data_IF_027640191403
#
_entry.id   IF_027640191403
#
_cell.length_a   1.000
_cell.length_b   1.000
_cell.length_c   1.000
_cell.angle_alpha   90.00
_cell.angle_beta   90.00
_cell.angle_gamma   90.00
#
_symmetry.space_group_name_H-M   'P 1'
#
loop_
_entity.id
_entity.type
_entity.pdbx_description
1 polymer ?
#
# COMPACT_ATOMS: atom_id res chain seq x y z
N UNK A 1 -1.79 6.22 9.52
CA UNK A 1 -2.83 5.66 8.64
C UNK A 1 -1.86 4.28 8.38
N UNK A 2 -2.58 3.08 7.57
CA UNK A 2 -1.93 1.97 7.58
C UNK A 2 -2.32 1.18 6.38
N UNK A 3 -1.71 0.25 6.17
CA UNK A 3 -2.31 -0.76 4.83
C UNK A 3 -3.20 -2.38 5.30
N UNK A 4 -3.95 -2.40 4.99
CA UNK A 4 -4.90 -3.19 5.76
C UNK A 4 -4.56 -4.23 4.38
N UNK A 5 -4.71 -3.90 3.13
CA UNK A 5 -4.50 -5.54 1.87
C UNK A 5 -4.53 -4.66 0.87
N UNK A 6 -3.03 -5.65 0.27
CA UNK A 6 -3.21 -4.80 -1.54
C UNK A 6 -4.05 -6.03 -2.16
N UNK A 7 -4.41 -5.57 -3.23
CA UNK A 7 -4.59 -6.19 -4.89
C UNK A 7 -4.44 -5.96 -6.06
N UNK A 8 -4.28 -6.89 -6.95
CA UNK A 8 -3.38 -6.56 -7.95
C UNK A 8 -2.04 -7.12 -7.73
N UNK A 9 -1.06 -6.76 -9.29
CA UNK A 9 0.55 -7.28 -9.02
C UNK A 9 1.01 -5.89 -9.38
N UNK A 10 2.32 -5.51 -9.66
CA UNK A 10 2.91 -4.56 -10.05
C UNK A 10 2.20 -3.47 -10.67
N UNK A 11 1.90 -3.16 -11.99
CA UNK A 11 1.99 -1.62 -11.91
C UNK A 11 0.45 -1.56 -11.51
N UNK A 12 -0.25 -2.39 -11.58
CA UNK A 12 -2.26 -2.40 -11.47
C UNK A 12 -2.12 -2.72 -9.48
N UNK A 13 -1.25 -2.78 -9.14
CA UNK A 13 -1.57 -2.98 -7.66
C UNK A 13 -2.14 -1.92 -7.27
N UNK A 14 -3.19 -2.11 -6.56
CA UNK A 14 -3.97 -0.83 -5.23
C UNK A 14 -4.31 -0.98 -3.79
N UNK A 15 -3.81 -0.82 -2.99
CA UNK A 15 -3.67 -0.84 -1.55
C UNK A 15 -4.63 0.02 -0.70
N UNK A 16 -5.40 -1.13 0.09
CA UNK A 16 -6.55 -0.44 0.88
C UNK A 16 -5.68 0.18 2.27
N UNK A 17 -5.92 1.55 2.12
CA UNK A 17 -5.65 2.17 3.37
C UNK A 17 -6.50 2.60 4.39
N UNK A 18 -6.07 2.58 5.56
CA UNK A 18 -6.94 2.98 6.67
C UNK A 18 -6.08 3.99 7.10
N UNK A 19 -7.07 5.39 6.68
CA UNK A 19 -7.15 6.37 7.48
C UNK A 19 -6.82 6.56 8.98
N UNK A 20 -6.47 7.73 9.39
CA UNK A 20 -6.63 7.68 10.94
C UNK A 20 -7.64 8.34 11.32
N UNK A 21 -8.71 9.23 9.98
CA UNK A 21 -10.28 9.33 10.24
C UNK A 21 -11.33 8.24 10.04
N UNK A 22 -10.75 7.27 10.36
CA UNK A 22 -11.49 6.07 9.85
C UNK A 22 -11.73 5.54 9.01
N UNK A 23 -12.18 6.48 7.71
CA UNK A 23 -12.17 6.24 6.41
C UNK A 23 -10.88 4.89 5.83
N UNK A 24 -11.58 4.48 4.58
CA UNK A 24 -10.86 3.26 3.75
C UNK A 24 -11.10 3.89 2.58
N UNK A 25 -9.81 3.50 1.82
CA UNK A 25 -9.93 3.93 0.11
C UNK A 25 -8.90 2.75 0.22
N UNK A 26 -9.21 2.61 -1.36
CA UNK A 26 -8.13 2.08 -2.34
C UNK A 26 -7.73 2.90 -3.34
N UNK A 27 -6.27 2.88 -3.30
CA UNK A 27 -5.33 3.81 -4.07
C UNK A 27 -4.26 3.29 -4.71
N UNK A 28 -3.95 3.25 -6.11
CA UNK A 28 -2.98 2.84 -6.56
C UNK A 28 -1.60 2.77 -6.56
N UNK A 29 -0.88 1.99 -6.46
CA UNK A 29 1.19 2.24 -6.02
C UNK A 29 1.06 3.32 -5.96
N UNK A 30 0.99 4.49 -7.73
CA UNK A 30 1.53 5.58 -7.84
C UNK A 30 1.17 6.71 -6.82
N UNK A 31 -0.44 6.46 -6.35
CA UNK A 31 -0.83 7.93 -5.21
C UNK A 31 -0.36 7.23 -3.99
N UNK A 32 0.30 6.06 -3.39
CA UNK A 32 0.39 5.44 -2.17
C UNK A 32 1.79 5.42 -1.62
N UNK A 33 2.69 5.46 -2.95
CA UNK A 33 4.46 5.13 -2.92
C UNK A 33 4.69 6.07 -2.06
N UNK A 34 4.66 7.34 -1.65
CA UNK A 34 4.69 8.86 -1.06
C UNK A 34 4.50 7.99 0.59
N UNK A 35 3.44 7.66 0.63
CA UNK A 35 2.90 7.58 1.80
C UNK A 35 4.04 6.09 2.82
N UNK A 36 4.16 7.08 3.66
CA UNK A 36 4.59 5.64 5.24
C UNK A 36 4.31 4.77 5.42
N UNK A 37 3.02 5.09 4.92
CA UNK A 37 1.99 3.38 5.04
C UNK A 37 2.65 2.38 4.43
N UNK A 38 3.13 2.55 3.06
CA UNK A 38 3.31 1.87 2.11
C UNK A 38 4.77 0.89 2.29
N UNK A 39 5.67 1.91 2.61
CA UNK A 39 6.88 1.62 3.12
C UNK A 39 7.16 1.26 4.28
N UNK A 40 6.27 0.96 5.85
CA UNK A 40 6.00 -0.61 6.44
C UNK A 40 5.23 -1.41 6.17
N UNK A 41 4.53 -1.17 5.39
CA UNK A 41 3.87 -2.45 5.04
C UNK A 41 4.65 -3.55 4.14
N UNK A 42 5.78 -2.54 3.21
CA UNK A 42 6.64 -3.56 2.46
C UNK A 42 7.40 -4.09 3.49
N UNK A 43 7.91 -3.58 4.53
CA UNK A 43 9.01 -3.58 5.42
C UNK A 43 8.27 -4.63 6.33
N UNK A 44 7.40 -4.27 6.57
CA UNK A 44 6.66 -6.29 7.50
C UNK A 44 6.66 -6.92 6.86
N UNK A 45 5.85 -6.86 5.28
CA UNK A 45 6.33 -8.25 4.60
C UNK A 45 7.30 -8.89 3.67
N UNK A 46 8.84 -7.67 3.81
CA UNK A 46 9.99 -8.20 3.41
C UNK A 46 10.09 -8.21 2.23
N UNK A 47 9.38 -7.19 1.36
CA UNK A 47 9.48 -6.93 -0.03
C UNK A 47 9.73 -5.54 0.00
N UNK A 48 11.10 -5.39 -1.21
CA UNK A 48 11.73 -4.64 -1.62
C UNK A 48 10.94 -3.11 -2.26
N UNK A 49 9.92 -3.72 -2.81
CA UNK A 49 8.88 -3.05 -3.82
C UNK A 49 8.41 -3.41 -4.26
N UNK A 50 7.38 -2.95 -4.69
CA UNK A 50 5.99 -3.46 -6.01
C UNK A 50 6.64 -4.26 -7.12
N UNK A 51 7.84 -4.54 -7.51
CA UNK A 51 8.38 -5.46 -8.55
C UNK A 51 8.33 -6.61 -8.27
N UNK A 52 8.08 -6.84 -6.17
CA UNK A 52 8.09 -7.90 -6.31
C UNK A 52 6.76 -8.66 -5.04
N UNK A 53 5.28 -7.73 -5.48
CA UNK A 53 4.28 -7.78 -5.45
C UNK A 53 3.88 -8.47 -6.66
#
# INVERSE_FOLDING_TARGET
DKVLRHRGSHSDAEFEIQWTAGDKSWLPYHKVSHLRAIANYFEAIGVAGIENL
#
